data_IF_987574384767
#
_entry.id   IF_987574384767
#
_cell.length_a   1.000
_cell.length_b   1.000
_cell.length_c   1.000
_cell.angle_alpha   90.00
_cell.angle_beta   90.00
_cell.angle_gamma   90.00
#
_symmetry.space_group_name_H-M   'P 1'
#
loop_
_entity.id
_entity.type
_entity.pdbx_description
1 polymer ?
#
# COMPACT_ATOMS: atom_id res chain seq x y z
N UNK A 1 4.14 -9.02 6.80
CA UNK A 1 4.14 -8.36 8.17
C UNK A 1 5.42 -7.35 8.50
N UNK A 2 4.73 -6.47 8.62
CA UNK A 2 6.08 -5.51 9.47
C UNK A 2 5.58 -4.55 10.76
N UNK A 3 6.67 -4.15 11.35
CA UNK A 3 6.16 -3.51 12.52
C UNK A 3 6.45 -1.92 12.15
N UNK A 4 6.42 -0.92 12.87
CA UNK A 4 6.70 0.20 12.50
C UNK A 4 8.04 0.78 11.89
N UNK A 5 8.80 -0.26 13.08
CA UNK A 5 10.12 0.64 12.90
C UNK A 5 10.81 -0.12 11.41
N UNK A 6 10.37 -1.21 11.51
CA UNK A 6 10.72 -1.81 9.33
C UNK A 6 10.51 -0.58 8.69
N UNK A 7 9.23 -0.27 8.77
CA UNK A 7 8.11 0.63 7.32
C UNK A 7 9.65 2.34 7.95
N UNK A 8 9.65 2.27 9.08
CA UNK A 8 10.51 3.85 9.40
C UNK A 8 11.88 3.49 8.33
N UNK A 9 12.36 2.45 8.71
CA UNK A 9 13.89 2.20 7.81
C UNK A 9 13.66 1.81 6.30
N UNK A 10 12.75 1.35 6.20
CA UNK A 10 12.26 1.03 4.69
C UNK A 10 12.14 1.89 3.79
N UNK A 11 11.34 2.93 4.80
CA UNK A 11 11.35 4.56 3.60
C UNK A 11 12.24 5.40 4.11
N UNK A 12 13.16 5.57 4.67
CA UNK A 12 13.87 5.85 5.40
C UNK A 12 13.64 7.80 5.94
N UNK A 13 12.75 7.01 6.49
CA UNK A 13 11.76 8.35 7.31
C UNK A 13 11.86 8.54 9.03
N UNK A 14 10.86 9.02 9.32
CA UNK A 14 11.17 9.26 11.02
C UNK A 14 9.45 8.67 11.44
N UNK A 15 9.65 7.93 12.77
CA UNK A 15 8.66 7.54 13.54
C UNK A 15 7.82 8.41 13.40
N UNK A 16 7.73 9.50 13.62
CA UNK A 16 6.68 10.60 14.15
C UNK A 16 6.11 10.94 12.38
N UNK A 17 6.61 10.82 11.48
CA UNK A 17 6.01 10.78 10.02
C UNK A 17 5.11 9.65 9.54
N UNK A 18 5.81 8.32 9.63
CA UNK A 18 5.19 7.43 9.39
C UNK A 18 4.11 6.91 10.09
N UNK A 19 3.91 7.41 11.95
CA UNK A 19 3.04 7.52 12.69
C UNK A 19 1.72 8.14 12.01
N UNK A 20 2.25 9.61 11.40
CA UNK A 20 1.40 10.47 10.69
C UNK A 20 0.28 10.10 9.81
N UNK A 21 1.27 9.27 8.74
CA UNK A 21 0.42 8.93 7.53
C UNK A 21 -0.27 7.98 7.99
N UNK A 22 -0.06 6.87 9.67
CA UNK A 22 -0.99 5.82 10.03
C UNK A 22 -2.24 6.58 10.27
N UNK A 23 -2.35 7.18 10.94
CA UNK A 23 -3.01 7.95 11.42
C UNK A 23 -4.13 8.70 10.17
N UNK A 24 -3.25 9.05 9.58
CA UNK A 24 -3.78 9.75 8.37
C UNK A 24 -5.30 8.51 7.53
N UNK A 25 -4.30 7.76 7.15
CA UNK A 25 -4.83 6.60 6.77
C UNK A 25 -6.12 5.94 7.10
N UNK A 26 -6.22 5.61 8.15
CA UNK A 26 -7.18 4.95 8.86
C UNK A 26 -8.13 6.37 9.29
N UNK A 27 -8.10 7.63 9.74
CA UNK A 27 -8.71 8.58 9.88
C UNK A 27 -9.97 8.81 8.72
N UNK A 28 -9.32 8.59 7.45
CA UNK A 28 -9.63 8.96 6.19
C UNK A 28 -10.61 7.81 5.50
N UNK A 29 -10.21 6.43 6.18
CA UNK A 29 -11.14 5.80 6.10
C UNK A 29 -10.32 4.73 4.44
N UNK A 30 -9.42 4.84 4.33
CA UNK A 30 -8.76 4.44 3.17
C UNK A 30 -8.75 2.89 3.28
N UNK A 31 -7.87 2.66 4.95
CA UNK A 31 -7.90 1.50 5.28
C UNK A 31 -8.51 1.05 6.51
N UNK A 32 -8.95 -0.06 6.81
CA UNK A 32 -9.53 -0.62 8.31
C UNK A 32 -8.50 -1.37 9.23
N UNK A 33 -8.52 -0.80 10.34
CA UNK A 33 -7.52 -0.90 11.09
C UNK A 33 -7.85 -2.17 11.80
N UNK A 34 -8.44 -3.14 12.38
CA UNK A 34 -8.74 -3.87 12.54
C UNK A 34 -8.84 -4.94 11.48
N UNK A 35 -8.55 -4.79 10.36
CA UNK A 35 -8.48 -5.96 8.76
C UNK A 35 -6.35 -5.82 8.72
N UNK A 36 -5.67 -4.42 9.03
CA UNK A 36 -4.85 -4.38 8.64
C UNK A 36 -3.51 -4.61 9.51
N UNK A 37 -3.86 -4.12 10.88
CA UNK A 37 -3.18 -4.67 12.09
C UNK A 37 -3.33 -5.82 12.90
N UNK A 38 -2.36 -6.03 13.51
CA UNK A 38 -2.56 -7.74 14.30
C UNK A 38 -1.39 -6.99 15.29
N UNK A 39 -1.75 -7.20 16.46
CA UNK A 39 -1.42 -7.32 17.55
C UNK A 39 -0.29 -8.47 17.81
N UNK A 40 0.82 -8.62 18.45
CA UNK A 40 1.45 -10.12 18.98
C UNK A 40 2.46 -9.29 20.41
N UNK A 41 1.72 -10.40 21.20
CA UNK A 41 2.59 -9.87 22.23
C UNK A 41 4.20 -10.59 22.53
N UNK A 42 5.01 -10.06 22.51
CA UNK A 42 6.57 -10.82 22.91
C UNK A 42 6.94 -10.60 24.06
N UNK A 43 7.06 -11.86 24.47
CA UNK A 43 7.94 -11.80 25.67
C UNK A 43 9.41 -11.65 25.69
N UNK A 44 10.15 -11.11 25.93
CA UNK A 44 12.24 -11.27 25.64
C UNK A 44 12.49 -10.74 27.67
N UNK A 45 13.36 -12.06 27.43
CA UNK A 45 14.08 -11.58 28.59
C UNK A 45 15.24 -10.49 28.18
N UNK A 46 15.37 -9.69 29.28
CA UNK A 46 16.80 -8.76 29.12
C UNK A 46 17.24 -8.94 30.66
N UNK A 47 18.23 -9.30 30.51
CA UNK A 47 19.06 -9.62 31.72
C UNK A 47 18.02 -10.59 32.88
N UNK A 48 17.86 -10.04 34.18
CA UNK A 48 17.10 -11.14 35.16
C UNK A 48 15.53 -10.79 34.74
N UNK A 49 15.06 -9.69 33.77
CA UNK A 49 13.91 -9.62 34.13
C UNK A 49 12.91 -10.06 32.66
N UNK A 50 12.08 -10.79 32.88
CA UNK A 50 11.06 -10.76 31.31
C UNK A 50 10.22 -9.72 31.13
N UNK A 51 10.68 -9.03 29.58
CA UNK A 51 9.57 -7.87 29.64
C UNK A 51 8.54 -8.03 28.36
N UNK A 52 7.57 -8.05 28.69
CA UNK A 52 6.81 -8.54 27.45
C UNK A 52 5.86 -6.78 26.96
N UNK A 53 6.29 -6.99 25.79
CA UNK A 53 6.22 -6.41 24.63
C UNK A 53 4.73 -6.09 23.90
N UNK A 54 4.32 -5.41 23.66
CA UNK A 54 2.78 -5.56 22.45
C UNK A 54 3.44 -5.18 21.55
N UNK A 55 3.08 -6.14 20.07
CA UNK A 55 4.31 -5.17 18.86
C UNK A 55 3.00 -5.18 17.93
N UNK A 56 2.67 -3.99 17.32
CA UNK A 56 1.53 -3.68 16.32
C UNK A 56 2.18 -4.39 14.79
N UNK A 57 1.56 -5.02 14.37
CA UNK A 57 2.13 -6.07 12.76
C UNK A 57 1.52 -5.11 11.87
N UNK A 58 1.90 -4.69 10.91
CA UNK A 58 0.87 -4.08 9.64
C UNK A 58 1.20 -4.87 8.30
N UNK A 59 -0.33 -4.95 7.69
CA UNK A 59 0.13 -6.08 6.33
C UNK A 59 0.51 -4.90 5.14
N UNK A 60 0.52 -5.92 3.85
CA UNK A 60 1.02 -5.29 2.57
C UNK A 60 -0.02 -4.10 2.24
N UNK A 61 -1.11 -4.14 2.48
CA UNK A 61 -1.93 -2.57 2.04
C UNK A 61 -1.52 -1.49 2.76
N UNK A 62 -1.03 -1.34 3.87
CA UNK A 62 -0.46 -0.31 4.88
C UNK A 62 0.86 0.29 4.35
N UNK A 63 1.76 -1.19 3.89
CA UNK A 63 3.11 -0.20 3.17
C UNK A 63 3.01 0.12 2.25
N UNK A 64 2.35 -0.16 1.43
CA UNK A 64 1.38 0.15 0.00
C UNK A 64 1.23 1.55 0.18
N UNK A 65 0.06 1.50 0.98
CA UNK A 65 -0.82 2.84 1.12
C UNK A 65 0.07 4.26 2.21
N UNK A 66 1.48 3.91 2.94
CA UNK A 66 2.07 4.78 3.20
C UNK A 66 3.35 5.10 2.06
N UNK A 67 3.55 3.91 1.45
CA UNK A 67 4.83 3.96 0.15
C UNK A 67 3.99 5.27 -0.49
N UNK A 68 3.15 5.37 -0.65
CA UNK A 68 2.55 6.61 -1.60
C UNK A 68 2.26 7.98 -0.56
N UNK A 69 2.60 8.14 0.05
CA UNK A 69 2.20 8.92 1.15
C UNK A 69 3.51 9.83 1.07
N UNK A 70 4.49 9.08 1.76
CA UNK A 70 6.21 9.11 2.13
C UNK A 70 6.58 10.47 1.13
N UNK A 71 6.93 11.19 1.72
CA UNK A 71 8.07 11.90 0.68
C UNK A 71 8.84 12.47 0.66
N UNK A 72 9.86 10.78 0.61
CA UNK A 72 11.52 10.25 0.55
C UNK A 72 11.40 9.77 -0.61
N UNK A 73 13.22 9.98 -0.38
CA UNK A 73 14.01 9.09 -1.99
C UNK A 73 13.19 7.67 -2.06
N UNK A 74 13.63 6.83 -1.23
CA UNK A 74 12.74 5.64 -0.76
C UNK A 74 11.56 5.87 -1.62
N UNK A 75 10.62 6.43 -0.67
CA UNK A 75 9.29 6.88 -1.54
C UNK A 75 8.96 6.43 -2.42
N UNK A 76 10.35 7.83 -3.22
CA UNK A 76 9.82 8.02 -4.46
C UNK A 76 10.62 6.58 -5.13
N UNK A 77 11.75 5.95 -5.12
CA UNK A 77 11.57 4.49 -5.61
C UNK A 77 10.77 4.14 -5.61
N UNK A 78 9.93 4.03 -4.58
CA UNK A 78 9.03 2.73 -4.34
C UNK A 78 7.52 2.85 -5.45
N UNK A 79 7.60 4.25 -5.39
CA UNK A 79 6.46 4.42 -6.45
C UNK A 79 7.28 4.14 -7.87
N UNK A 80 8.14 4.64 -8.02
CA UNK A 80 8.69 4.04 -9.23
C UNK A 80 8.89 2.87 -9.55
N UNK A 81 8.98 1.86 -9.19
CA UNK A 81 9.18 0.29 -8.68
C UNK A 81 7.66 -0.15 -8.72
N UNK A 82 7.14 0.25 -7.92
CA UNK A 82 5.52 -0.16 -8.06
C UNK A 82 4.69 0.09 -9.13
N UNK A 83 5.04 1.51 -10.08
CA UNK A 83 4.26 1.94 -11.54
C UNK A 83 4.93 0.79 -12.16
N UNK A 84 5.98 0.33 -12.44
CA UNK A 84 7.19 -0.26 -13.49
C UNK A 84 6.41 -1.58 -13.29
N UNK A 85 6.09 -2.14 -12.14
CA UNK A 85 5.13 -3.54 -11.92
C UNK A 85 3.78 -3.47 -12.16
N UNK A 86 3.41 -2.01 -12.07
CA UNK A 86 2.06 -2.45 -12.20
C UNK A 86 1.70 -2.39 -13.84
N UNK A 87 1.47 -3.68 -14.53
CA UNK A 87 0.90 -4.15 -16.11
C UNK A 87 -0.26 -3.93 -16.13
N UNK A 88 -0.79 -3.82 -15.16
CA UNK A 88 -2.87 -3.28 -15.39
C UNK A 88 -2.33 -2.17 -15.86
N UNK A 89 -3.54 -2.11 -16.88
CA UNK A 89 -3.88 -1.53 -17.70
C UNK A 89 -5.43 -1.20 -17.47
N UNK A 90 -5.80 0.13 -17.46
CA UNK A 90 -7.04 1.11 -16.95
C UNK A 90 -7.46 1.56 -18.86
N UNK A 91 -8.59 1.38 -19.59
CA UNK A 91 -9.16 1.81 -20.25
C UNK A 91 -10.36 2.73 -20.10
N UNK A 92 -10.29 4.07 -20.03
CA UNK A 92 -11.39 5.26 -19.69
C UNK A 92 -12.32 5.64 -20.48
N UNK A 93 -13.54 5.12 -20.81
CA UNK A 93 -14.40 5.97 -22.01
C UNK A 93 -15.40 6.79 -21.23
N UNK A 94 -15.15 7.98 -21.65
CA UNK A 94 -16.41 9.20 -22.05
C UNK A 94 -16.12 9.53 -20.25
N UNK A 95 -14.71 9.31 -19.91
CA UNK A 95 -14.67 10.18 -18.43
C UNK A 95 -14.93 9.95 -17.24
N UNK A 96 -15.83 8.37 -17.45
CA UNK A 96 -16.65 8.33 -16.57
C UNK A 96 -16.62 6.62 -16.51
N UNK A 97 -16.47 5.49 -17.29
CA UNK A 97 -16.37 3.97 -17.59
C UNK A 97 -14.66 3.77 -17.13
N UNK A 98 -14.45 2.94 -16.16
CA UNK A 98 -12.99 2.38 -16.40
C UNK A 98 -13.25 0.81 -16.22
N UNK A 99 -12.53 0.23 -17.40
CA UNK A 99 -12.17 -1.31 -17.85
C UNK A 99 -10.72 -1.19 -16.81
N UNK A 100 -10.83 -2.11 -16.30
CA UNK A 100 -9.38 -2.67 -16.35
C UNK A 100 -8.99 -4.02 -16.77
N UNK A 101 -7.60 -4.11 -17.73
CA UNK A 101 -7.19 -4.97 -18.46
C UNK A 101 -6.09 -5.44 -18.08
N UNK A 102 -6.25 -6.73 -17.78
CA UNK A 102 -5.40 -7.77 -16.79
C UNK A 102 -4.26 -8.10 -18.00
N UNK A 103 -3.65 -7.71 -19.28
CA UNK A 103 -3.29 -8.52 -20.24
C UNK A 103 -1.97 -6.74 -20.98
N UNK A 104 -0.92 -7.07 -21.37
CA UNK A 104 -0.20 -6.38 -22.10
C UNK A 104 -1.06 -5.81 -23.54
N UNK A 105 -1.18 -5.02 -24.00
CA UNK A 105 -1.83 -4.65 -25.27
C UNK A 105 -1.23 -5.43 -26.22
N UNK A 106 0.20 -5.78 -26.12
CA UNK A 106 1.12 -6.34 -27.45
C UNK A 106 0.48 -7.67 -27.44
N UNK A 107 0.04 -8.43 -26.28
CA UNK A 107 -0.26 -10.05 -26.42
C UNK A 107 -2.24 -9.94 -26.73
N UNK A 108 -2.36 -8.95 -27.46
CA UNK A 108 -4.21 -8.92 -27.48
C UNK A 108 -4.56 -9.40 -29.02
N UNK A 109 -5.54 -10.38 -28.69
CA UNK A 109 -5.80 -11.48 -29.66
C UNK A 109 -4.44 -12.50 -29.81
N UNK A 110 -3.96 -12.85 -28.68
CA UNK A 110 -2.72 -13.86 -28.70
C UNK A 110 -2.93 -14.92 -27.61
N UNK A 111 -3.18 -14.50 -26.59
CA UNK A 111 -3.62 -15.19 -25.24
C UNK A 111 -5.14 -14.48 -24.87
N UNK A 112 -5.33 -15.43 -24.05
CA UNK A 112 -7.10 -15.57 -23.29
C UNK A 112 -6.90 -14.46 -22.34
N UNK A 113 -7.46 -13.52 -22.40
CA UNK A 113 -7.18 -12.42 -21.22
C UNK A 113 -8.48 -11.92 -20.86
N UNK A 114 -9.05 -11.45 -19.51
CA UNK A 114 -9.64 -11.20 -19.63
C UNK A 114 -9.91 -9.83 -18.75
N UNK A 115 -10.84 -8.49 -18.66
CA UNK A 115 -10.68 -7.05 -18.55
C UNK A 115 -12.68 -7.01 -17.97
N UNK A 116 -12.46 -6.00 -16.95
CA UNK A 116 -13.60 -5.86 -16.40
C UNK A 116 -13.81 -4.30 -15.86
N UNK A 117 -15.21 -4.14 -16.12
CA UNK A 117 -15.66 -2.68 -15.67
C UNK A 117 -15.10 -2.44 -14.07
N UNK A 118 -14.76 -1.29 -13.73
CA UNK A 118 -14.54 -1.71 -12.60
C UNK A 118 -15.69 -0.45 -12.14
N UNK A 119 -16.31 -0.62 -10.57
CA UNK A 119 -16.90 0.11 -9.98
C UNK A 119 -16.36 1.06 -9.02
N UNK A 120 -15.79 2.23 -9.82
CA UNK A 120 -14.97 3.09 -8.88
C UNK A 120 -15.11 4.60 -9.91
N UNK A 121 -15.68 5.44 -9.26
CA UNK A 121 -15.52 6.95 -9.86
C UNK A 121 -13.62 7.21 -11.19
N UNK A 122 -13.79 7.31 -12.08
CA UNK A 122 -12.93 7.97 -12.84
C UNK A 122 -11.79 9.21 -12.49
N UNK A 123 -12.49 10.10 -11.62
CA UNK A 123 -11.86 10.89 -10.94
C UNK A 123 -10.63 10.41 -10.22
N UNK A 124 -10.24 9.44 -9.59
CA UNK A 124 -9.77 8.78 -8.79
C UNK A 124 -8.32 7.97 -9.34
N UNK A 125 -9.28 7.34 -10.33
CA UNK A 125 -7.68 7.05 -11.21
C UNK A 125 -7.06 8.30 -11.80
N UNK A 126 -7.13 9.37 -12.81
CA UNK A 126 -6.76 10.62 -13.03
C UNK A 126 -6.14 10.94 -11.79
N UNK A 127 -6.25 11.15 -10.45
CA UNK A 127 -5.99 11.44 -9.51
C UNK A 127 -4.92 10.96 -9.07
N UNK A 128 -4.02 9.96 -9.62
CA UNK A 128 -3.11 9.29 -8.88
C UNK A 128 -2.10 8.56 -10.72
N UNK A 129 -2.74 10.01 -12.03
CA UNK A 129 -1.32 9.50 -12.99
C UNK A 129 -1.09 10.72 -12.69
#
# INVERSE_FOLDING_TARGET
>A
RCVXETVVELFQSSKANISEHLKNIYKSEELIQSSTVRNFRTVRQEGNRQITRNLEYYNLDVIISVGYRVNTKRGIQFRQWANSQAHDRFLIIDQSDIYHIGASLKDLGKKLFAFSKMDIPASILTKLL
#
